data_IF_820349719093
#
_entry.id   IF_820349719093
#
_cell.length_a   1.000
_cell.length_b   1.000
_cell.length_c   1.000
_cell.angle_alpha   90.00
_cell.angle_beta   90.00
_cell.angle_gamma   90.00
#
_symmetry.space_group_name_H-M   'P 1'
#
loop_
_entity.id
_entity.type
_entity.pdbx_description
1 polymer ?
#
# COMPACT_ATOMS: atom_id res chain seq x y z
N UNK A 1 51.89 34.32 -25.41
CA UNK A 1 51.09 33.67 -25.89
C UNK A 1 50.88 32.41 -25.01
N UNK A 2 49.68 32.38 -24.53
CA UNK A 2 49.48 30.99 -23.73
C UNK A 2 49.69 30.14 -24.31
N UNK A 3 50.44 28.97 -23.60
CA UNK A 3 50.48 27.14 -24.72
C UNK A 3 48.83 26.48 -24.97
N UNK A 4 49.19 26.18 -26.49
CA UNK A 4 47.82 25.80 -26.48
C UNK A 4 47.62 24.47 -26.18
N UNK A 5 46.32 24.16 -25.30
CA UNK A 5 46.38 22.59 -24.64
C UNK A 5 45.86 22.25 -25.88
N UNK A 6 46.36 20.77 -25.92
CA UNK A 6 45.33 19.41 -25.92
C UNK A 6 44.18 19.10 -25.34
N UNK A 7 43.01 18.52 -26.37
CA UNK A 7 42.10 18.10 -26.01
C UNK A 7 41.81 17.56 -24.83
N UNK A 8 42.60 16.37 -24.53
CA UNK A 8 42.47 15.44 -23.23
C UNK A 8 43.56 16.56 -22.35
N UNK A 9 44.24 17.11 -22.24
CA UNK A 9 44.68 18.31 -21.25
C UNK A 9 43.52 19.32 -20.95
N UNK A 10 42.48 19.36 -21.93
CA UNK A 10 42.04 20.70 -21.38
C UNK A 10 40.62 19.49 -20.91
N UNK A 11 40.47 18.51 -21.20
CA UNK A 11 39.07 17.88 -20.37
C UNK A 11 39.94 17.27 -19.13
N UNK A 12 41.05 17.15 -18.94
CA UNK A 12 41.58 16.45 -17.25
C UNK A 12 41.55 17.80 -16.62
N UNK A 13 41.95 18.46 -16.73
CA UNK A 13 41.69 19.88 -16.48
C UNK A 13 40.28 20.36 -16.25
N UNK A 14 39.25 20.23 -16.54
CA UNK A 14 38.02 20.79 -16.83
C UNK A 14 37.53 19.69 -15.76
N UNK A 15 37.90 18.02 -15.67
CA UNK A 15 37.46 17.39 -14.64
C UNK A 15 37.56 17.35 -12.84
N UNK A 16 38.68 18.23 -13.16
CA UNK A 16 39.37 18.37 -11.83
C UNK A 16 38.98 19.39 -11.54
N UNK A 17 37.82 20.53 -11.84
CA UNK A 17 37.25 21.05 -11.19
C UNK A 17 36.00 20.62 -9.86
N UNK A 18 35.93 20.81 -8.83
CA UNK A 18 34.83 20.73 -8.11
C UNK A 18 33.71 20.95 -8.64
N UNK A 19 32.99 20.26 -8.24
CA UNK A 19 30.93 20.15 -9.14
C UNK A 19 30.68 21.36 -8.09
N UNK A 20 29.72 21.99 -8.26
CA UNK A 20 28.80 23.60 -7.68
C UNK A 20 27.88 22.67 -6.45
N UNK A 21 28.06 23.27 -5.57
CA UNK A 21 28.15 22.36 -3.81
C UNK A 21 26.58 23.33 -3.65
N UNK A 22 26.54 24.44 -4.30
CA UNK A 22 25.34 25.51 -3.83
C UNK A 22 24.13 24.19 -4.11
N UNK A 23 22.85 24.39 -3.44
CA UNK A 23 21.96 24.05 -3.06
C UNK A 23 20.67 24.81 -2.78
N UNK A 24 19.94 24.81 -3.10
CA UNK A 24 18.16 25.32 -2.81
C UNK A 24 17.13 24.19 -2.93
N UNK A 25 16.12 24.67 -2.19
CA UNK A 25 14.99 23.97 -2.50
C UNK A 25 14.13 24.49 -3.14
N UNK A 26 13.65 24.17 -4.10
CA UNK A 26 12.29 24.57 -5.34
C UNK A 26 11.00 23.71 -5.54
N UNK A 27 10.31 24.50 -5.94
CA UNK A 27 9.20 23.89 -6.17
C UNK A 27 8.70 22.53 -6.84
N UNK A 28 7.88 21.29 -6.52
CA UNK A 28 8.32 20.17 -7.33
C UNK A 28 8.08 20.53 -8.64
N UNK A 29 7.33 21.52 -9.26
CA UNK A 29 6.79 21.84 -10.94
C UNK A 29 8.20 22.53 -11.50
N UNK A 30 8.87 23.02 -10.72
CA UNK A 30 10.32 23.78 -10.97
C UNK A 30 11.67 23.03 -11.17
N UNK A 31 11.81 21.49 -10.67
CA UNK A 31 12.64 20.36 -9.89
C UNK A 31 12.60 19.88 -11.29
N UNK A 32 11.96 19.72 -12.60
CA UNK A 32 12.05 19.66 -13.89
C UNK A 32 13.68 20.08 -14.63
N UNK A 33 14.76 19.34 -14.79
CA UNK A 33 15.69 19.17 -15.54
C UNK A 33 16.91 19.64 -14.30
N UNK A 34 16.69 19.61 -12.99
CA UNK A 34 17.57 19.97 -11.90
C UNK A 34 18.00 18.77 -11.59
N UNK A 35 19.07 18.98 -10.87
CA UNK A 35 19.92 17.63 -10.18
C UNK A 35 19.48 17.86 -8.87
N UNK A 36 19.32 16.49 -7.85
CA UNK A 36 19.03 16.08 -6.64
C UNK A 36 20.42 16.35 -6.08
N UNK A 37 20.29 17.48 -5.30
CA UNK A 37 21.47 17.59 -4.20
C UNK A 37 21.96 16.63 -3.33
N UNK A 38 20.90 15.69 -2.73
CA UNK A 38 20.97 14.66 -1.95
C UNK A 38 20.31 13.47 -2.78
N UNK A 39 20.23 12.29 -1.86
CA UNK A 39 19.04 10.94 -2.22
C UNK A 39 17.78 11.56 -1.45
N UNK A 40 16.72 10.86 -2.05
CA UNK A 40 15.10 11.41 -2.22
C UNK A 40 15.06 10.09 -0.94
N UNK A 41 13.96 10.31 -0.07
CA UNK A 41 13.71 9.41 0.86
C UNK A 41 12.31 9.74 0.99
N UNK A 42 11.44 8.32 1.42
CA UNK A 42 10.28 8.27 1.55
C UNK A 42 10.13 9.01 3.07
N UNK A 43 9.09 9.81 3.43
CA UNK A 43 8.71 10.31 4.42
C UNK A 43 7.67 9.73 5.14
N UNK A 44 7.21 8.79 4.77
CA UNK A 44 5.67 7.78 5.10
C UNK A 44 5.78 6.69 4.14
N UNK A 45 5.21 5.51 5.23
CA UNK A 45 4.83 4.38 4.35
C UNK A 45 4.35 4.08 3.12
N UNK A 46 4.25 3.83 2.26
CA UNK A 46 3.10 3.67 0.90
C UNK A 46 2.40 2.02 0.92
N UNK A 47 1.41 1.91 1.31
CA UNK A 47 0.34 2.45 1.58
C UNK A 47 0.55 3.01 3.26
N UNK A 48 0.08 3.80 3.98
CA UNK A 48 0.34 4.05 5.08
C UNK A 48 -0.48 3.28 6.41
N UNK A 49 -0.97 2.31 5.79
CA UNK A 49 -1.72 1.99 7.06
C UNK A 49 -2.10 0.22 6.33
N UNK A 50 -2.51 -1.02 6.70
CA UNK A 50 -3.17 -2.09 6.12
C UNK A 50 -4.37 -1.75 5.64
N UNK A 51 -4.43 -2.10 4.13
CA UNK A 51 -5.66 -2.28 2.88
C UNK A 51 -6.03 -2.75 2.18
N UNK A 52 -6.94 -2.95 2.14
CA UNK A 52 -7.87 -4.30 1.20
C UNK A 52 -7.21 -3.63 -0.54
N UNK A 53 -6.91 -4.70 -0.93
CA UNK A 53 -6.13 -4.87 -2.67
C UNK A 53 -7.64 -4.78 -3.46
N UNK A 54 -8.70 -5.11 -2.95
CA UNK A 54 -10.02 -5.67 -3.88
C UNK A 54 -10.80 -5.58 -3.06
N UNK A 55 -12.27 -5.22 -3.88
CA UNK A 55 -13.96 -5.17 -3.43
C UNK A 55 -13.80 -6.15 -3.13
N UNK A 56 -14.53 -6.50 -1.81
CA UNK A 56 -14.99 -7.63 -1.19
C UNK A 56 -15.36 -7.86 0.51
N UNK A 57 -14.71 -9.02 1.25
CA UNK A 57 -15.29 -8.77 2.56
C UNK A 57 -13.95 -9.10 3.17
N UNK A 58 -13.84 -8.02 4.43
CA UNK A 58 -12.67 -8.43 5.25
C UNK A 58 -12.58 -9.91 6.25
N UNK A 59 -12.25 -10.43 6.45
CA UNK A 59 -12.70 -12.04 7.56
C UNK A 59 -10.85 -11.67 8.31
N UNK A 60 -11.22 -12.56 9.60
CA UNK A 60 -10.43 -13.31 10.34
C UNK A 60 -10.28 -14.53 9.79
N UNK A 61 -9.18 -14.22 8.50
CA UNK A 61 -8.71 -15.92 8.40
C UNK A 61 -8.83 -17.26 8.99
N UNK A 62 -8.59 -17.09 10.25
CA UNK A 62 -8.80 -18.17 11.40
C UNK A 62 -10.23 -18.39 11.37
N UNK A 63 -11.76 -17.71 11.84
CA UNK A 63 -12.64 -17.78 11.42
C UNK A 63 -12.78 -18.76 10.20
N UNK A 64 -12.17 -18.99 9.08
CA UNK A 64 -12.46 -19.75 7.86
C UNK A 64 -12.13 -20.94 7.93
N UNK A 65 -10.46 -21.30 9.16
CA UNK A 65 -9.95 -22.85 8.62
C UNK A 65 -11.30 -23.83 8.55
N UNK A 66 -12.39 -23.69 9.68
CA UNK A 66 -13.59 -24.96 9.08
C UNK A 66 -14.53 -25.08 8.12
N UNK A 67 -14.61 -24.19 7.17
CA UNK A 67 -15.17 -24.17 5.76
C UNK A 67 -14.93 -24.84 4.35
N UNK A 68 -15.86 -26.04 4.71
CA UNK A 68 -15.36 -26.44 3.35
C UNK A 68 -16.73 -26.92 2.22
N UNK A 69 -16.58 -27.66 1.51
CA UNK A 69 -17.92 -27.74 0.34
C UNK A 69 -18.95 -28.29 1.36
N UNK A 70 -19.08 -29.78 1.65
CA UNK A 70 -19.41 -30.18 2.94
C UNK A 70 -19.92 -29.91 4.17
N UNK A 71 -19.39 -29.10 4.70
CA UNK A 71 -19.61 -27.97 5.74
C UNK A 71 -19.27 -26.32 5.83
N UNK A 72 -20.22 -25.89 4.81
CA UNK A 72 -20.21 -24.50 4.98
C UNK A 72 -19.99 -23.46 5.74
N UNK A 73 -19.44 -22.42 6.34
CA UNK A 73 -19.41 -21.34 7.35
C UNK A 73 -20.29 -20.05 7.04
N UNK A 74 -21.32 -20.02 8.20
CA UNK A 74 -22.07 -18.85 7.89
C UNK A 74 -21.11 -17.48 8.81
N UNK A 75 -20.83 -16.88 8.11
CA UNK A 75 -20.70 -15.36 8.67
C UNK A 75 -21.37 -13.93 8.48
N UNK A 76 -21.54 -13.69 10.01
CA UNK A 76 -22.66 -12.64 9.33
C UNK A 76 -22.11 -11.39 8.95
N UNK A 77 -22.78 -10.76 7.98
CA UNK A 77 -22.23 -9.24 7.33
C UNK A 77 -22.05 -8.34 8.19
N UNK A 78 -21.42 -7.49 8.52
CA UNK A 78 -21.21 -6.36 9.29
C UNK A 78 -21.52 -4.99 7.91
N UNK A 79 -21.08 -4.10 9.32
CA UNK A 79 -21.09 -2.13 8.06
C UNK A 79 -20.31 -2.53 6.63
N UNK A 80 -20.66 -2.01 5.74
CA UNK A 80 -19.70 -1.58 4.60
C UNK A 80 -18.31 -0.18 4.87
N UNK A 81 -17.00 -0.36 4.86
CA UNK A 81 -15.99 0.29 5.14
C UNK A 81 -15.65 1.04 3.72
N UNK A 82 -15.58 2.24 3.51
CA UNK A 82 -14.77 2.75 2.38
C UNK A 82 -13.65 3.31 2.60
N UNK A 83 -12.95 3.23 1.63
CA UNK A 83 -11.82 5.01 1.38
C UNK A 83 -11.79 6.01 1.96
N UNK A 84 -10.93 6.45 2.91
CA UNK A 84 -11.33 7.48 3.55
C UNK A 84 -12.37 7.75 3.92
N UNK A 85 -13.07 6.84 4.58
CA UNK A 85 -14.31 6.99 5.35
C UNK A 85 -13.25 7.19 6.56
N UNK A 86 -14.43 7.26 8.00
CA UNK A 86 -13.94 6.58 9.47
C UNK A 86 -14.32 5.69 9.87
N UNK A 87 -13.82 4.93 9.96
CA UNK A 87 -14.27 3.51 10.21
C UNK A 87 -14.64 3.24 11.92
N UNK A 88 -15.69 2.77 11.91
CA UNK A 88 -16.14 1.89 13.53
C UNK A 88 -15.74 0.87 13.53
N UNK A 89 -14.57 1.02 14.82
CA UNK A 89 -14.48 -0.07 15.20
C UNK A 89 -15.52 -0.82 16.48
N UNK A 90 -16.22 -0.75 16.78
CA UNK A 90 -16.93 -1.11 17.21
C UNK A 90 -18.07 -2.10 16.79
N UNK A 91 -19.12 -1.52 15.47
CA UNK A 91 -19.79 -1.78 14.71
C UNK A 91 -18.61 -3.45 14.04
N UNK A 92 -17.73 -3.14 13.33
CA UNK A 92 -16.91 -3.62 12.54
C UNK A 92 -16.24 -5.08 13.51
N UNK A 93 -15.81 -4.97 15.16
CA UNK A 93 -15.68 -6.10 16.00
C UNK A 93 -16.68 -7.20 16.32
N UNK A 94 -17.78 -7.06 16.26
CA UNK A 94 -18.97 -7.53 16.33
C UNK A 94 -19.12 -8.25 15.14
N UNK A 95 -18.62 -7.94 13.88
CA UNK A 95 -19.44 -8.94 12.78
C UNK A 95 -18.17 -10.13 12.53
N UNK A 96 -18.89 -11.09 11.71
CA UNK A 96 -17.94 -12.16 10.90
C UNK A 96 -17.07 -11.77 9.67
N UNK A 97 -18.28 -11.11 8.89
CA UNK A 97 -17.21 -10.65 7.92
C UNK A 97 -17.48 -8.98 7.84
N UNK A 98 -16.85 -8.05 7.21
CA UNK A 98 -17.10 -6.85 6.80
C UNK A 98 -16.82 -6.58 5.74
N UNK A 99 -18.21 -5.73 4.43
CA UNK A 99 -18.36 -5.54 3.34
C UNK A 99 -16.62 -4.51 3.37
N UNK A 100 -15.74 -4.87 2.42
CA UNK A 100 -14.59 -3.47 2.02
C UNK A 100 -15.08 -3.36 1.17
N UNK A 101 -14.47 -1.94 0.69
CA UNK A 101 -13.77 -0.98 -0.70
C UNK A 101 -12.56 -1.47 -1.13
N UNK A 102 -11.64 -1.88 -2.15
CA UNK A 102 -10.69 -1.82 -2.78
C UNK A 102 -9.93 0.23 -2.13
N UNK A 103 -9.00 -0.13 -1.20
CA UNK A 103 -7.68 0.99 -0.48
C UNK A 103 -8.47 1.33 0.89
N UNK A 104 -9.52 0.64 0.89
CA UNK A 104 -10.03 0.74 2.30
C UNK A 104 -9.16 0.27 3.32
N UNK A 105 -8.92 1.26 4.66
CA UNK A 105 -8.52 0.41 6.00
C UNK A 105 -9.18 -1.04 6.60
N UNK A 106 -8.18 -1.35 6.76
CA UNK A 106 -8.46 -3.05 6.99
C UNK A 106 -8.43 -3.00 8.46
N UNK A 107 -10.08 -3.27 9.01
CA UNK A 107 -10.44 -3.35 10.62
C UNK A 107 -9.68 -3.96 11.26
N UNK A 108 -9.78 -3.76 12.55
CA UNK A 108 -8.69 -4.49 14.14
C UNK A 108 -8.92 -6.10 13.97
N UNK A 109 -8.36 -6.83 14.01
CA UNK A 109 -8.23 -8.20 14.08
C UNK A 109 -7.81 -8.86 13.03
N UNK A 110 -8.94 -8.14 11.56
CA UNK A 110 -9.36 -8.83 9.80
C UNK A 110 -7.76 -8.93 9.39
N UNK A 111 -6.96 -9.89 8.88
CA UNK A 111 -6.40 -10.06 7.97
C UNK A 111 -6.28 -10.65 6.79
N UNK A 112 -7.31 -10.91 6.05
CA UNK A 112 -7.72 -11.39 4.94
C UNK A 112 -8.46 -10.19 4.18
N UNK A 113 -8.79 -10.51 2.94
CA UNK A 113 -9.83 -10.06 2.17
C UNK A 113 -10.72 -11.69 1.17
N UNK A 114 -11.73 -11.74 1.45
CA UNK A 114 -12.23 -12.22 0.02
C UNK A 114 -12.96 -11.44 -1.01
N UNK A 115 -12.60 -11.85 -2.20
CA UNK A 115 -13.33 -11.10 -2.95
C UNK A 115 -14.74 -11.09 -3.55
N UNK A 116 -15.27 -10.13 -3.70
CA UNK A 116 -16.71 -10.20 -3.91
C UNK A 116 -17.16 -11.06 -5.31
N UNK A 117 -16.32 -11.55 -6.19
CA UNK A 117 -16.93 -12.40 -7.39
C UNK A 117 -16.85 -14.13 -6.42
N UNK A 118 -16.21 -13.80 -5.27
CA UNK A 118 -15.86 -15.35 -5.23
C UNK A 118 -16.83 -15.41 -3.94
N UNK A 119 -18.07 -14.57 -3.78
CA UNK A 119 -18.22 -14.21 -2.33
C UNK A 119 -20.09 -15.20 -2.54
N UNK A 120 -20.77 -15.96 -1.82
CA UNK A 120 -21.92 -16.29 -1.94
C UNK A 120 -22.41 -15.36 -0.86
N UNK A 121 -23.89 -14.99 -0.92
CA UNK A 121 -24.54 -14.29 0.12
C UNK A 121 -26.02 -15.29 0.27
N UNK A 122 -26.06 -14.72 1.54
CA UNK A 122 -27.47 -15.28 2.06
C UNK A 122 -28.34 -13.99 2.78
N UNK A 123 -29.54 -14.05 2.92
CA UNK A 123 -30.33 -13.39 3.33
C UNK A 123 -31.34 -14.37 4.50
N UNK A 124 -31.10 -14.21 5.88
CA UNK A 124 -31.68 -14.85 6.88
C UNK A 124 -32.00 -14.20 8.20
N UNK A 125 -33.10 -14.24 8.55
CA UNK A 125 -33.56 -13.04 9.98
C UNK A 125 -33.02 -12.18 9.78
N UNK A 126 -33.40 -10.97 8.73
CA UNK A 126 -33.51 -9.77 8.66
C UNK A 126 -31.74 -9.30 8.46
N UNK A 127 -31.05 -10.09 8.17
CA UNK A 127 -29.40 -9.82 8.35
C UNK A 127 -28.78 -10.66 6.59
N UNK A 128 -27.66 -10.09 6.69
CA UNK A 128 -26.76 -11.03 5.16
C UNK A 128 -25.78 -11.54 6.48
N UNK A 129 -25.45 -13.02 5.51
CA UNK A 129 -24.70 -13.90 5.84
C UNK A 129 -23.76 -14.44 4.62
N UNK A 130 -22.35 -14.09 4.78
CA UNK A 130 -21.69 -14.67 4.01
C UNK A 130 -21.51 -16.10 3.91
N UNK A 131 -21.44 -16.71 3.15
CA UNK A 131 -20.93 -18.41 2.85
C UNK A 131 -20.10 -18.67 2.48
N UNK A 132 -18.92 -19.40 3.30
CA UNK A 132 -17.97 -19.97 2.86
C UNK A 132 -17.83 -21.42 2.58
N UNK A 133 -17.38 -21.85 1.60
CA UNK A 133 -17.27 -23.03 1.55
C UNK A 133 -15.70 -23.98 1.66
N UNK A 134 -14.66 -22.66 1.11
CA UNK A 134 -13.55 -22.25 1.48
C UNK A 134 -12.42 -21.83 2.47
N UNK A 135 -11.79 -22.51 3.33
CA UNK A 135 -10.95 -21.27 4.15
C UNK A 135 -10.31 -20.03 3.04
N UNK A 136 -9.95 -19.27 3.89
CA UNK A 136 -9.73 -17.76 3.20
C UNK A 136 -8.24 -17.64 3.42
N UNK A 137 -6.87 -17.70 2.90
CA UNK A 137 -5.67 -17.53 3.33
C UNK A 137 -5.53 -16.94 4.13
N UNK A 138 -4.40 -16.85 4.86
CA UNK A 138 -4.02 -15.28 5.77
C UNK A 138 -3.61 -14.36 4.74
N UNK A 139 -3.50 -13.07 4.78
CA UNK A 139 -3.40 -12.19 3.88
C UNK A 139 -3.33 -12.11 2.44
N UNK A 140 -4.88 -12.67 2.05
CA UNK A 140 -5.48 -12.85 0.31
C UNK A 140 -5.44 -10.96 0.39
N UNK A 141 -5.06 -10.98 -0.57
CA UNK A 141 -6.11 -9.64 -1.21
C UNK A 141 -5.44 -8.66 -0.26
N UNK A 142 -4.75 -8.62 1.26
CA UNK A 142 -4.47 -7.66 1.60
C UNK A 142 -3.08 -6.89 1.29
N UNK A 143 -3.28 -5.44 0.96
CA UNK A 143 -1.87 -4.80 1.25
C UNK A 143 -1.22 -4.11 1.97
N UNK A 144 -0.27 -4.81 2.37
CA UNK A 144 0.18 -3.99 3.84
C UNK A 144 1.11 -2.82 3.97
N UNK A 145 0.93 -2.34 5.14
CA UNK A 145 1.55 -0.91 5.44
C UNK A 145 2.93 -0.86 4.97
N UNK A 146 3.47 -0.18 3.71
CA UNK A 146 5.02 0.38 3.67
C UNK A 146 5.60 -0.76 2.79
N UNK A 147 4.29 -1.72 1.83
CA UNK A 147 4.67 -2.78 1.15
C UNK A 147 5.20 -2.07 -0.17
N UNK A 148 4.74 -1.22 -0.77
CA UNK A 148 5.00 -0.85 -1.94
C UNK A 148 6.21 -0.16 -1.46
N UNK A 149 6.65 1.06 -0.50
CA UNK A 149 7.94 1.92 -0.11
C UNK A 149 7.81 1.76 1.62
N UNK A 150 8.57 1.54 2.11
CA UNK A 150 8.48 1.65 3.40
C UNK A 150 9.11 3.33 3.90
N UNK A 151 8.78 3.87 5.00
CA UNK A 151 9.59 5.49 5.69
C UNK A 151 10.87 4.93 5.17
N UNK A 152 11.31 6.13 5.05
CA UNK A 152 12.78 5.93 5.27
C UNK A 152 13.56 5.26 3.89
N UNK A 153 12.98 4.52 3.35
CA UNK A 153 13.11 3.72 2.09
C UNK A 153 13.76 5.08 0.91
N UNK A 154 14.64 4.74 0.03
CA UNK A 154 15.69 5.34 -1.16
C UNK A 154 14.72 5.33 -2.49
N UNK A 155 14.10 6.68 -2.53
CA UNK A 155 13.43 6.85 -3.52
C UNK A 155 14.55 7.00 -4.81
N UNK A 156 14.55 7.75 -4.93
CA UNK A 156 16.20 8.59 -5.90
C UNK A 156 17.35 8.42 -5.58
N UNK A 157 18.30 8.51 -6.20
CA UNK A 157 19.96 8.14 -5.63
C UNK A 157 19.86 10.23 -5.81
N UNK A 158 20.68 10.55 -5.74
CA UNK A 158 21.33 11.65 -6.11
C UNK A 158 22.83 11.17 -7.01
N UNK A 159 22.93 12.00 -8.16
CA UNK A 159 23.91 11.13 -8.95
C UNK A 159 25.58 12.27 -8.18
N UNK A 160 26.26 11.39 -8.50
CA UNK A 160 27.46 11.45 -7.63
C UNK A 160 28.36 12.38 -8.53
#
# INVERSE_FOLDING_TARGET
>A
MPPILRHDEILARLAALAPIAATEEVPLLEARGRVLARDLVAREDLPPFDNSAMDGFALRSAATAGASADRPLRLRVGPTVFAGAPLSEAETAAAGAVRIMTGAPMPAGYDTVLRREDAELESAAGAEWLVLRAPVPAGAHLRRRGEDTARGARLVAAPR
#
